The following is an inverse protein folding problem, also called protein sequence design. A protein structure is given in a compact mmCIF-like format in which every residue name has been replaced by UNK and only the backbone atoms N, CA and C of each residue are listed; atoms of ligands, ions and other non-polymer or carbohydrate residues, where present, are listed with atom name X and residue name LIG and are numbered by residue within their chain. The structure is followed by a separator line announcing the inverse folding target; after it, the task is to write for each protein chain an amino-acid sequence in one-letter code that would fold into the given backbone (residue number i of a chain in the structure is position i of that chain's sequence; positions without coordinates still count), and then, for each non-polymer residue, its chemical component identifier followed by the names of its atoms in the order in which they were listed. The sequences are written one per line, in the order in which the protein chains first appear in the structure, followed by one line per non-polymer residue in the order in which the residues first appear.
data_IF_154893717133
#
_entry.id   IF_154893717133
#
_cell.length_a   1.000
_cell.length_b   1.000
_cell.length_c   1.000
_cell.angle_alpha   90.00
_cell.angle_beta   90.00
_cell.angle_gamma   90.00
#
_symmetry.space_group_name_H-M   'P 1'
#
loop_
_entity.id
_entity.type
_entity.pdbx_description
1 polymer ?
#
# COMPACT_ATOMS: atom_id res chain seq x y z
N UNK A 1 19.75 10.91 0.73
CA UNK A 1 19.21 9.86 0.05
C UNK A 1 18.12 9.09 0.66
N UNK A 2 16.62 9.18 0.05
CA UNK A 2 15.08 9.06 1.10
C UNK A 2 15.61 7.91 1.10
N UNK A 3 15.43 6.80 1.89
CA UNK A 3 15.15 5.18 1.78
C UNK A 3 13.67 5.00 1.63
N UNK A 4 13.52 4.33 0.55
CA UNK A 4 12.51 3.93 -0.49
C UNK A 4 12.21 2.68 0.85
N UNK A 5 10.40 3.29 0.77
CA UNK A 5 10.24 2.02 2.52
C UNK A 5 10.07 0.75 1.65
N UNK A 6 10.20 -0.04 2.32
CA UNK A 6 10.27 -1.60 1.89
C UNK A 6 9.03 -2.58 2.50
N UNK A 7 8.84 -3.31 1.72
CA UNK A 7 7.59 -3.58 2.24
C UNK A 7 7.57 -5.60 1.83
N UNK A 8 8.57 -5.87 2.18
CA UNK A 8 8.37 -7.58 2.34
C UNK A 8 7.20 -8.59 2.50
N UNK A 9 6.52 -7.62 3.23
CA UNK A 9 5.44 -8.90 3.23
C UNK A 9 4.46 -9.05 1.95
N UNK A 10 4.54 -8.11 0.95
CA UNK A 10 4.38 -8.11 -0.26
C UNK A 10 5.17 -8.69 -1.20
N UNK A 11 6.14 -8.98 -1.04
CA UNK A 11 7.48 -9.60 -2.51
C UNK A 11 6.79 -11.03 -3.05
N UNK A 12 5.81 -11.62 -2.24
CA UNK A 12 5.42 -13.11 -2.71
C UNK A 12 4.43 -12.88 -4.12
N UNK A 13 3.78 -11.49 -3.85
CA UNK A 13 2.43 -11.19 -4.69
C UNK A 13 2.44 -10.99 -5.98
N UNK A 14 2.62 -11.41 -7.17
CA UNK A 14 2.32 -10.66 -8.18
C UNK A 14 1.46 -9.26 -8.31
N UNK A 15 1.87 -8.32 -9.62
CA UNK A 15 1.33 -7.21 -9.52
C UNK A 15 -0.62 -7.69 -9.51
N UNK A 16 -0.80 -8.25 -10.73
CA UNK A 16 -2.06 -8.72 -10.67
C UNK A 16 -2.97 -9.07 -9.54
N UNK A 17 -2.26 -10.09 -8.14
CA UNK A 17 -2.39 -10.38 -6.99
C UNK A 17 -3.16 -9.06 -6.20
N UNK A 18 -1.54 -8.32 -6.03
CA UNK A 18 -1.91 -7.24 -5.10
C UNK A 18 -2.68 -6.20 -5.45
N UNK A 19 -3.27 -6.01 -6.98
CA UNK A 19 -4.61 -5.68 -7.50
C UNK A 19 -5.40 -6.30 -7.02
N UNK A 20 -5.81 -7.55 -6.81
CA UNK A 20 -6.77 -8.41 -6.25
C UNK A 20 -7.02 -7.63 -5.04
N UNK A 21 -6.07 -8.06 -4.17
CA UNK A 21 -5.92 -7.84 -2.42
C UNK A 21 -6.51 -6.38 -2.52
N UNK A 22 -5.93 -5.06 -3.39
CA UNK A 22 -6.19 -3.66 -2.87
C UNK A 22 -8.12 -3.41 -3.17
N UNK A 23 -8.98 -4.72 -4.63
CA UNK A 23 -9.42 -4.00 -5.12
C UNK A 23 -10.67 -4.93 -3.68
N UNK A 24 -10.33 -5.85 -2.78
CA UNK A 24 -10.95 -6.43 -2.10
C UNK A 24 -10.91 -6.00 -0.47
N UNK A 25 -9.99 -5.03 -0.48
CA UNK A 25 -10.22 -4.28 0.97
C UNK A 25 -10.79 -3.03 0.63
N UNK A 26 -10.96 -2.98 1.96
CA UNK A 26 -12.15 -1.43 3.03
C UNK A 26 -11.10 -0.04 2.33
N UNK A 27 -10.09 -0.41 1.57
CA UNK A 27 -9.45 0.98 1.08
C UNK A 27 -10.50 1.84 0.70
N UNK A 28 -10.05 3.58 0.83
CA UNK A 28 -10.78 4.48 0.06
C UNK A 28 -10.10 4.80 -1.66
N UNK A 29 -10.77 5.02 -2.57
CA UNK A 29 -9.68 5.10 -3.93
C UNK A 29 -8.50 5.85 -3.69
N UNK A 30 -8.13 6.86 -2.82
CA UNK A 30 -7.26 7.42 -2.64
C UNK A 30 -6.39 6.56 -1.87
N UNK A 31 -6.50 5.65 -0.79
CA UNK A 31 -5.78 4.75 -0.40
C UNK A 31 -5.53 3.95 -1.03
N UNK A 32 -6.03 3.12 -1.61
CA UNK A 32 -5.98 2.34 -2.68
C UNK A 32 -4.66 2.65 -3.43
N UNK A 33 -4.80 3.88 -4.08
CA UNK A 33 -3.99 4.41 -4.94
C UNK A 33 -2.70 4.65 -4.46
N UNK A 34 -2.32 5.16 -3.17
CA UNK A 34 -1.30 5.51 -2.70
C UNK A 34 -0.62 4.44 -2.34
N UNK A 35 -1.06 3.10 -1.88
CA UNK A 35 -0.72 1.84 -1.96
C UNK A 35 -0.22 1.35 -2.61
N UNK A 36 -1.26 1.58 -3.92
CA UNK A 36 -0.09 1.39 -5.26
C UNK A 36 0.92 1.84 -5.79
N UNK A 37 1.19 3.13 -5.06
CA UNK A 37 2.49 3.62 -5.92
C UNK A 37 3.66 3.78 -4.97
N UNK A 38 2.89 3.33 -3.54
CA UNK A 38 4.45 2.98 -2.69
C UNK A 38 4.54 1.64 -2.92
N UNK A 39 3.89 0.68 -2.98
CA UNK A 39 4.47 -0.90 -2.81
C UNK A 39 4.51 -1.48 -4.26
N UNK A 40 3.51 -0.93 -5.19
CA UNK A 40 3.87 -1.50 -6.56
C UNK A 40 5.26 -0.70 -7.44
N UNK A 41 4.92 0.73 -7.45
CA UNK A 41 5.46 1.40 -8.49
C UNK A 41 7.13 1.98 -7.12
N UNK A 42 7.20 1.51 -5.94
CA UNK A 42 8.06 1.69 -5.17
C UNK A 42 8.58 2.85 -5.06
N UNK A 43 7.80 3.78 -5.26
CA UNK A 43 7.99 5.57 -5.31
C UNK A 43 7.94 5.93 -3.72
N UNK A 44 8.84 6.87 -3.21
CA UNK A 44 9.01 7.30 -2.18
C UNK A 44 7.63 8.27 -1.37
N UNK A 45 7.36 8.49 -0.41
CA UNK A 45 6.54 8.98 0.37
C UNK A 45 6.53 10.53 0.10
N UNK A 46 7.63 11.08 -0.14
CA UNK A 46 7.74 12.26 -0.91
C UNK A 46 6.83 12.64 -2.25
N UNK A 47 6.98 11.59 -3.45
CA UNK A 47 6.42 11.80 -4.59
C UNK A 47 5.30 11.26 -4.54
N UNK A 48 4.55 10.36 -3.32
CA UNK A 48 3.17 10.16 -3.57
C UNK A 48 2.69 11.23 -3.48
N UNK A 49 3.44 11.85 -1.88
CA UNK A 49 2.40 13.31 -1.82
C UNK A 49 2.53 14.09 -2.58
N UNK A 50 3.02 14.60 -3.67
CA UNK A 50 3.05 15.52 -4.60
C UNK A 50 2.20 15.32 -5.57
N UNK A 51 1.75 13.92 -5.74
CA UNK A 51 0.94 13.14 -6.80
C UNK A 51 -0.78 13.14 -6.15
N UNK A 52 -0.56 13.04 -4.49
CA UNK A 52 -1.89 12.88 -3.90
C UNK A 52 -2.06 14.54 -3.27
N UNK A 53 -1.37 15.16 -3.48
CA UNK A 53 -1.00 16.82 -2.98
C UNK A 53 -1.92 16.61 -1.44
N UNK A 54 -0.46 15.86 -0.72
CA UNK A 54 -0.46 15.31 0.81
C UNK A 54 1.24 15.47 0.84
N UNK A 55 1.14 16.33 2.32
CA UNK A 55 2.45 16.19 2.91
C UNK A 55 2.97 14.75 2.84
N UNK A 56 4.35 14.16 2.64
CA UNK A 56 4.95 13.26 2.75
C UNK A 56 4.51 12.52 4.35
N UNK A 57 4.69 13.24 5.67
CA UNK A 57 4.19 12.97 6.65
C UNK A 57 2.73 12.42 6.85
N UNK A 58 1.69 13.18 6.06
CA UNK A 58 0.48 12.15 5.88
C UNK A 58 0.45 10.72 5.06
N UNK A 59 1.22 10.94 4.65
CA UNK A 59 1.39 9.56 3.51
C UNK A 59 2.27 8.56 4.34
N UNK A 60 2.44 8.95 4.88
CA UNK A 60 3.80 7.80 5.63
C UNK A 60 1.93 7.15 6.84
N UNK A 61 2.16 8.36 7.57
CA UNK A 61 0.83 7.84 8.52
C UNK A 61 -0.22 7.45 7.94
N UNK A 62 -0.52 7.03 7.01
CA UNK A 62 -1.83 6.74 6.42
C UNK A 62 -1.25 5.44 5.79
N UNK A 63 0.04 4.85 5.97
CA UNK A 63 0.37 3.61 4.94
C UNK A 63 0.23 3.13 6.35
N UNK A 64 1.10 3.49 7.09
CA UNK A 64 1.31 2.96 8.33
C UNK A 64 0.11 2.44 9.13
N UNK A 65 -0.72 3.18 9.72
CA UNK A 65 -1.98 2.99 10.49
C UNK A 65 -3.28 2.54 9.27
N UNK A 66 -3.78 3.17 8.43
CA UNK A 66 -4.84 2.70 7.29
C UNK A 66 -4.84 1.63 6.75
N UNK A 67 -3.69 1.44 5.70
CA UNK A 67 -3.68 1.00 4.69
C UNK A 67 -2.43 -0.33 4.86
N UNK A 68 -1.94 -0.23 5.33
CA UNK A 68 -1.10 -1.79 5.79
C UNK A 68 -1.53 -2.25 6.55
N UNK A 69 -2.65 -2.34 7.77
CA UNK A 69 -2.95 -3.05 8.55
C UNK A 69 -4.15 -3.35 7.92
N UNK A 70 -4.73 -3.07 7.17
CA UNK A 70 -6.02 -3.24 6.09
C UNK A 70 -5.62 -4.29 5.06
N UNK A 71 -4.46 -3.82 4.24
CA UNK A 71 -3.90 -5.09 3.55
C UNK A 71 -3.11 -6.17 3.97
N UNK A 72 -2.46 -6.34 5.24
CA UNK A 72 -1.90 -7.57 6.07
C UNK A 72 -3.06 -8.59 6.49
N UNK A 73 -4.32 -7.74 7.15
CA UNK A 73 -5.34 -8.01 7.71
C UNK A 73 -6.03 -9.01 6.20
N UNK A 74 -6.28 -8.67 4.97
CA UNK A 74 -6.82 -9.51 4.00
C UNK A 74 -5.69 -10.26 3.48
N UNK A 75 -4.58 -9.85 3.74
CA UNK A 75 -3.42 -11.57 3.43
C UNK A 75 -3.58 -12.22 4.02
N UNK A 76 -3.92 -12.10 5.30
CA UNK A 76 -4.43 -13.22 6.09
C UNK A 76 -5.66 -13.82 5.93
N UNK A 77 -6.95 -13.27 5.69
CA UNK A 77 -7.67 -14.13 5.38
C UNK A 77 -8.11 -14.86 3.95
N UNK A 78 -7.27 -14.30 3.10
CA UNK A 78 -6.95 -15.01 1.65
C UNK A 78 -5.95 -16.36 1.83
N UNK A 79 -5.14 -16.44 2.52
CA UNK A 79 -4.31 -17.72 3.28
C UNK A 79 -5.47 -18.23 3.98
N UNK A 80 -6.33 -17.92 5.37
CA UNK A 80 -7.07 -18.92 5.95
C UNK A 80 -8.34 -19.40 5.03
N UNK A 81 -8.52 -18.40 3.98
CA UNK A 81 -9.55 -19.60 2.76
C UNK A 81 -9.29 -19.85 1.64
N UNK A 82 -7.80 -20.42 1.32
CA UNK A 82 -6.82 -21.29 0.81
C UNK A 82 -7.65 -22.63 0.69
#
# INVERSE_FOLDING_TARGET
MGARASFPQFDGLTAAEFARLLNLSKLSREEKEIAAQCIVWRMDYADVGEYVHMDRRTVARKMQKDILPELERMMERMKAGA
#
